data_IF_881967278412
#
_entry.id   IF_881967278412
#
_cell.length_a   1.000
_cell.length_b   1.000
_cell.length_c   1.000
_cell.angle_alpha   90.00
_cell.angle_beta   90.00
_cell.angle_gamma   90.00
#
_symmetry.space_group_name_H-M   'P 1'
#
loop_
_entity.id
_entity.type
_entity.pdbx_description
1 polymer ?
#
# COMPACT_ATOMS: atom_id res chain seq x y z
N UNK A 1 -21.94 -31.55 -50.78
CA UNK A 1 -21.25 -30.66 -50.06
C UNK A 1 -19.91 -30.46 -50.27
N UNK A 2 -18.80 -29.60 -50.74
CA UNK A 2 -17.83 -29.91 -50.89
C UNK A 2 -16.64 -29.69 -49.86
N UNK A 3 -15.45 -30.35 -49.93
CA UNK A 3 -14.49 -29.69 -48.48
C UNK A 3 -14.48 -28.08 -48.41
N UNK A 4 -14.65 -27.53 -49.79
CA UNK A 4 -14.45 -25.73 -49.49
C UNK A 4 -15.21 -25.64 -49.09
N UNK A 5 -16.50 -25.81 -49.02
CA UNK A 5 -17.79 -24.82 -48.40
C UNK A 5 -17.77 -25.32 -46.92
N UNK A 6 -16.77 -25.69 -46.34
CA UNK A 6 -17.16 -26.32 -45.18
C UNK A 6 -16.17 -25.40 -44.37
N UNK A 7 -14.92 -25.35 -45.03
CA UNK A 7 -13.60 -24.32 -44.70
C UNK A 7 -13.48 -23.23 -44.11
N UNK A 8 -14.72 -22.03 -44.72
CA UNK A 8 -14.67 -21.47 -44.14
C UNK A 8 -15.63 -21.19 -42.61
N UNK A 9 -16.80 -22.00 -42.42
CA UNK A 9 -17.72 -22.61 -41.13
C UNK A 9 -16.71 -22.63 -40.24
N UNK A 10 -15.82 -23.66 -40.45
CA UNK A 10 -14.70 -23.99 -39.05
C UNK A 10 -13.55 -22.90 -38.84
N UNK A 11 -12.92 -22.19 -39.57
CA UNK A 11 -12.34 -21.07 -39.48
C UNK A 11 -13.07 -20.17 -38.62
N UNK A 12 -14.28 -19.18 -38.72
CA UNK A 12 -15.14 -18.93 -38.24
C UNK A 12 -15.36 -19.51 -36.81
N UNK A 13 -15.10 -20.78 -36.47
CA UNK A 13 -15.77 -21.20 -35.16
C UNK A 13 -14.51 -21.67 -34.72
N UNK A 14 -13.19 -21.78 -35.47
CA UNK A 14 -11.77 -21.62 -34.44
C UNK A 14 -11.80 -20.22 -34.02
N UNK A 15 -11.80 -19.30 -34.50
CA UNK A 15 -11.50 -18.25 -34.56
C UNK A 15 -13.08 -17.31 -33.43
N UNK A 16 -14.05 -17.70 -33.58
CA UNK A 16 -15.06 -17.69 -31.92
C UNK A 16 -14.51 -18.22 -31.17
N UNK A 17 -14.14 -19.52 -30.91
CA UNK A 17 -13.57 -20.21 -29.86
C UNK A 17 -12.88 -20.09 -29.26
N UNK A 18 -11.69 -19.67 -29.88
CA UNK A 18 -9.98 -19.14 -29.65
C UNK A 18 -10.05 -17.85 -28.67
N UNK A 19 -11.78 -16.76 -29.22
CA UNK A 19 -12.00 -15.60 -28.53
C UNK A 19 -12.78 -15.48 -27.79
N UNK A 20 -13.90 -16.31 -27.25
CA UNK A 20 -14.55 -16.52 -26.24
C UNK A 20 -13.22 -17.68 -25.22
N UNK A 21 -12.20 -17.97 -25.13
CA UNK A 21 -11.49 -18.97 -24.58
C UNK A 21 -10.27 -17.79 -23.89
N UNK A 22 -10.08 -16.77 -25.12
CA UNK A 22 -9.34 -16.01 -24.34
C UNK A 22 -10.12 -14.46 -23.40
N UNK A 23 -11.08 -14.63 -23.55
CA UNK A 23 -12.02 -13.94 -23.00
C UNK A 23 -12.43 -14.96 -21.12
N UNK A 24 -12.45 -15.78 -21.22
CA UNK A 24 -12.82 -16.64 -20.38
C UNK A 24 -11.87 -16.81 -20.02
N UNK A 25 -10.78 -16.85 -20.03
CA UNK A 25 -8.91 -16.86 -19.47
C UNK A 25 -8.95 -15.67 -19.36
N UNK A 26 -9.23 -13.95 -19.37
CA UNK A 26 -9.24 -12.97 -18.56
C UNK A 26 -10.09 -12.97 -17.20
N UNK A 27 -11.23 -13.45 -17.84
CA UNK A 27 -12.19 -13.63 -16.67
C UNK A 27 -12.01 -14.58 -15.31
N UNK A 28 -11.30 -15.52 -15.67
CA UNK A 28 -10.55 -16.42 -14.46
C UNK A 28 -9.24 -16.74 -14.29
N UNK A 29 -8.50 -15.82 -14.74
CA UNK A 29 -6.99 -15.14 -14.26
C UNK A 29 -7.75 -14.62 -12.60
N UNK A 30 -7.20 -15.47 -11.85
CA UNK A 30 -7.37 -14.77 -10.60
C UNK A 30 -6.58 -13.32 -10.72
N UNK A 31 -7.29 -12.21 -9.80
CA UNK A 31 -6.72 -11.17 -10.29
C UNK A 31 -5.17 -11.09 -9.66
N UNK A 32 -4.51 -11.93 -9.79
CA UNK A 32 -3.08 -11.60 -9.84
C UNK A 32 -2.81 -10.00 -8.83
N UNK A 33 -3.20 -10.03 -7.98
CA UNK A 33 -3.34 -9.13 -6.73
C UNK A 33 -1.89 -8.55 -6.79
N UNK A 34 -1.71 -7.47 -7.78
CA UNK A 34 -0.89 -6.46 -8.00
C UNK A 34 -0.01 -6.21 -6.28
N UNK A 35 0.64 -7.00 -5.92
CA UNK A 35 1.31 -7.39 -4.61
C UNK A 35 0.86 -7.01 -3.54
N UNK A 36 -0.13 -6.69 -2.77
CA UNK A 36 -0.54 -5.89 -1.71
C UNK A 36 0.67 -6.31 -0.59
N UNK A 37 1.06 -5.35 -0.54
CA UNK A 37 2.82 -5.63 0.58
C UNK A 37 2.02 -5.52 1.71
N UNK A 38 1.22 -6.03 2.28
CA UNK A 38 0.89 -6.25 3.75
C UNK A 38 1.91 -6.62 4.74
N UNK A 39 2.43 -6.09 5.81
CA UNK A 39 3.29 -6.65 6.89
C UNK A 39 2.51 -7.17 7.91
N UNK A 40 2.97 -8.42 8.88
CA UNK A 40 2.17 -8.90 9.78
C UNK A 40 3.14 -7.85 10.80
N UNK A 41 1.90 -7.25 11.24
CA UNK A 41 2.53 -6.22 12.63
C UNK A 41 2.39 -6.43 14.36
N UNK A 42 3.09 -6.68 15.15
CA UNK A 42 2.81 -6.49 16.28
C UNK A 42 2.56 -5.43 17.20
N UNK A 43 1.55 -5.45 17.85
CA UNK A 43 1.45 -3.96 18.68
C UNK A 43 1.86 -4.14 20.10
N UNK A 44 2.63 -3.50 20.46
CA UNK A 44 3.66 -3.21 21.73
C UNK A 44 2.06 -2.67 22.55
N UNK A 45 2.54 -2.81 24.08
CA UNK A 45 1.86 -1.51 24.75
C UNK A 45 2.25 -0.14 24.60
N UNK A 46 1.35 0.50 24.00
CA UNK A 46 1.56 1.60 24.10
C UNK A 46 1.49 2.63 25.04
N UNK A 47 2.10 3.81 25.01
CA UNK A 47 2.60 4.98 25.91
C UNK A 47 0.97 5.69 25.70
N UNK A 48 0.43 6.72 26.51
CA UNK A 48 -0.25 7.45 25.96
C UNK A 48 -0.45 8.52 25.00
N UNK A 49 0.29 8.72 24.40
CA UNK A 49 0.56 9.86 23.32
C UNK A 49 0.25 8.55 22.31
N UNK A 50 0.85 7.47 22.45
CA UNK A 50 0.57 6.37 20.99
C UNK A 50 -0.37 5.84 21.06
N UNK A 51 -1.61 6.08 22.12
CA UNK A 51 -2.90 5.49 22.22
C UNK A 51 -3.38 6.86 21.30
N UNK A 52 -3.03 8.10 21.81
CA UNK A 52 -3.83 9.26 21.01
C UNK A 52 -3.39 9.23 19.35
N UNK A 53 -2.33 8.72 19.09
CA UNK A 53 -1.67 8.72 17.67
C UNK A 53 -2.35 7.56 16.86
N UNK A 54 -2.45 6.34 17.49
CA UNK A 54 -3.23 5.11 16.91
C UNK A 54 -4.22 5.73 16.60
N UNK A 55 -5.54 6.51 17.24
CA UNK A 55 -7.21 6.83 17.25
C UNK A 55 -7.05 8.21 16.00
N UNK A 56 -5.66 8.94 16.19
CA UNK A 56 -5.63 9.37 14.95
C UNK A 56 -4.79 9.10 13.52
N UNK A 57 -4.43 8.03 13.38
CA UNK A 57 -3.66 7.45 12.40
C UNK A 57 -4.96 6.30 11.83
N UNK A 58 -5.70 6.01 12.45
CA UNK A 58 -6.64 4.96 12.02
C UNK A 58 -8.37 6.26 11.42
N UNK A 59 -8.15 7.00 12.08
CA UNK A 59 -9.33 7.93 11.36
C UNK A 59 -8.72 8.81 10.27
N UNK A 60 -7.25 9.21 9.92
CA UNK A 60 -6.97 9.81 8.80
C UNK A 60 -6.39 9.16 7.90
N UNK A 61 -5.09 7.89 8.29
CA UNK A 61 -4.15 7.68 7.55
C UNK A 61 -4.31 6.16 7.07
N UNK A 62 -5.31 5.05 7.47
CA UNK A 62 -5.24 3.75 8.19
C UNK A 62 -5.90 3.18 6.70
N UNK A 63 -6.74 4.32 5.58
CA UNK A 63 -7.59 4.08 4.65
C UNK A 63 -6.84 3.88 3.65
N UNK A 64 -5.43 3.98 3.57
CA UNK A 64 -4.24 3.84 2.46
C UNK A 64 -3.13 3.34 3.40
N UNK A 65 -2.18 3.45 4.52
CA UNK A 65 -1.50 2.63 5.25
C UNK A 65 -1.72 1.73 5.98
N UNK A 66 -3.13 1.12 6.04
CA UNK A 66 -3.85 -0.16 6.54
C UNK A 66 -3.82 0.20 8.33
N UNK A 67 -4.48 -0.23 8.87
CA UNK A 67 -4.55 -0.86 10.11
C UNK A 67 -3.21 -0.87 10.34
N UNK A 68 -2.99 -0.24 11.72
CA UNK A 68 -1.05 -1.02 12.34
C UNK A 68 0.21 -0.13 11.75
N UNK A 69 -0.64 0.38 10.88
CA UNK A 69 0.32 0.87 9.59
C UNK A 69 0.91 -0.05 8.74
N UNK A 70 0.08 -1.51 8.55
CA UNK A 70 0.59 -2.49 7.65
C UNK A 70 0.26 -2.51 6.72
N UNK A 71 0.18 -1.55 5.51
CA UNK A 71 -0.05 -1.22 4.34
C UNK A 71 -1.53 -1.36 3.68
N UNK A 72 -1.82 -1.30 2.41
CA UNK A 72 -2.60 -1.72 2.03
C UNK A 72 -2.67 -1.75 0.27
N UNK A 73 -3.52 -1.94 -0.66
CA UNK A 73 -3.14 -1.82 -2.12
C UNK A 73 -3.02 -0.26 -2.59
N UNK A 74 -3.33 0.46 -1.39
CA UNK A 74 -3.70 2.12 -1.68
C UNK A 74 -2.17 2.95 -0.77
N UNK A 75 -1.69 2.65 0.08
CA UNK A 75 -0.22 3.08 0.29
C UNK A 75 0.44 2.07 0.89
N UNK A 76 1.77 1.93 1.32
CA UNK A 76 2.86 1.15 1.72
C UNK A 76 2.94 1.37 2.91
N UNK A 77 2.86 -0.09 4.20
CA UNK A 77 2.91 0.20 5.20
C UNK A 77 4.22 0.60 5.67
N UNK A 78 4.18 1.24 6.92
CA UNK A 78 5.23 2.48 7.58
C UNK A 78 6.08 1.76 8.73
N UNK A 79 5.66 0.17 8.73
CA UNK A 79 6.56 -0.65 9.56
C UNK A 79 7.11 -1.40 8.41
N UNK A 80 8.20 -0.57 8.12
CA UNK A 80 9.25 -0.85 7.33
C UNK A 80 10.18 -0.32 7.47
N UNK A 81 11.74 -1.33 6.73
CA UNK A 81 12.62 -0.70 6.82
C UNK A 81 12.81 0.61 6.19
N UNK A 82 12.45 0.75 5.20
CA UNK A 82 12.52 2.33 4.45
C UNK A 82 12.35 3.19 5.46
N UNK A 83 11.26 3.28 6.33
CA UNK A 83 10.82 4.20 7.33
C UNK A 83 11.59 4.48 8.35
N UNK A 84 12.78 3.40 8.55
CA UNK A 84 13.56 3.90 9.83
C UNK A 84 13.86 5.21 10.10
N UNK A 85 13.74 5.71 11.46
CA UNK A 85 14.48 7.06 11.86
C UNK A 85 15.45 7.29 10.89
N UNK A 86 16.66 6.76 10.72
CA UNK A 86 17.89 7.55 9.74
C UNK A 86 17.65 7.52 9.02
N UNK A 87 16.48 7.34 8.21
CA UNK A 87 16.22 7.67 6.40
C UNK A 87 14.86 8.20 6.19
N UNK A 88 13.84 8.35 6.59
CA UNK A 88 12.39 8.78 7.16
C UNK A 88 12.61 9.81 8.53
N UNK A 89 13.34 10.71 8.68
CA UNK A 89 13.00 11.14 10.30
C UNK A 89 11.73 11.69 10.64
N UNK A 90 11.50 11.99 11.93
CA UNK A 90 9.92 12.21 12.64
C UNK A 90 9.49 13.35 11.32
N UNK A 91 10.77 14.03 10.92
CA UNK A 91 10.01 15.54 10.31
C UNK A 91 9.76 15.24 8.83
N UNK A 92 9.99 14.25 8.34
CA UNK A 92 9.65 14.09 7.28
C UNK A 92 7.94 13.40 6.94
N UNK A 93 7.71 12.74 8.69
CA UNK A 93 5.92 12.75 8.27
C UNK A 93 5.18 13.65 8.71
N UNK A 94 5.65 14.93 8.96
CA UNK A 94 4.83 16.47 8.90
C UNK A 94 5.00 17.04 7.48
N UNK A 95 6.58 16.35 6.96
CA UNK A 95 5.99 17.28 5.48
C UNK A 95 5.29 16.66 4.72
N UNK A 96 5.10 15.14 4.86
CA UNK A 96 4.36 14.34 4.35
C UNK A 96 3.00 14.54 4.99
N UNK A 97 2.28 15.32 5.60
CA UNK A 97 1.01 14.91 5.57
C UNK A 97 0.53 17.03 5.66
N UNK A 98 1.36 17.49 5.51
CA UNK A 98 1.53 19.09 5.02
C UNK A 98 1.30 19.08 3.34
N UNK A 99 2.16 18.24 2.82
CA UNK A 99 2.58 19.04 1.51
C UNK A 99 2.27 17.98 0.55
N UNK A 100 2.00 16.29 0.74
CA UNK A 100 1.96 15.17 0.35
C UNK A 100 3.11 14.58 -0.17
N UNK A 101 3.48 13.70 -0.67
CA UNK A 101 4.42 13.13 -0.71
C UNK A 101 4.48 12.33 -2.93
N UNK A 102 5.34 13.03 -3.32
CA UNK A 102 5.78 12.57 -4.51
C UNK A 102 6.30 10.57 -4.35
N UNK A 103 5.77 10.22 -5.42
CA UNK A 103 6.08 8.79 -5.58
C UNK A 103 7.35 8.43 -5.54
N UNK A 104 8.22 7.88 -5.14
CA UNK A 104 9.67 7.35 -5.24
C UNK A 104 10.26 6.30 -4.42
N UNK A 105 9.38 5.50 -3.52
CA UNK A 105 9.81 4.33 -2.93
C UNK A 105 8.84 2.89 -3.32
N UNK A 106 7.89 3.37 -3.51
CA UNK A 106 5.96 2.58 -3.76
C UNK A 106 5.20 2.71 -4.92
N UNK A 107 5.29 2.06 -5.68
CA UNK A 107 4.28 1.98 -6.84
C UNK A 107 2.77 2.28 -7.00
N UNK A 108 2.73 3.26 -5.48
CA UNK A 108 0.64 3.76 -5.15
C UNK A 108 0.58 5.01 -5.66
N UNK A 109 1.57 5.86 -6.19
CA UNK A 109 1.41 7.03 -6.85
C UNK A 109 1.51 7.99 -5.96
N UNK A 110 1.07 8.96 -5.70
CA UNK A 110 1.40 10.23 -4.56
C UNK A 110 0.65 10.27 -3.65
N UNK A 111 0.74 10.15 -2.55
CA UNK A 111 0.36 10.62 -1.12
C UNK A 111 0.00 12.66 -1.36
N UNK A 112 -1.32 12.39 -1.40
CA UNK A 112 -2.17 13.56 -0.99
C UNK A 112 -1.81 14.44 0.39
N UNK A 113 -1.42 15.63 0.37
CA UNK A 113 -2.00 16.53 1.88
C UNK A 113 -3.03 16.07 2.16
N UNK A 114 -2.69 15.92 3.64
CA UNK A 114 -3.49 15.55 4.53
C UNK A 114 -4.08 16.33 5.59
N UNK A 115 -4.81 17.78 5.34
CA UNK A 115 -4.27 19.47 5.83
C UNK A 115 -5.13 19.48 6.65
N UNK A 116 -6.63 18.14 7.12
CA UNK A 116 -7.35 18.22 8.12
C UNK A 116 -6.93 17.73 9.35
N UNK A 117 -5.67 17.11 9.30
CA UNK A 117 -4.77 16.46 10.45
C UNK A 117 -3.76 17.88 11.12
N UNK A 118 -4.27 18.23 12.23
CA UNK A 118 -3.44 19.13 13.15
C UNK A 118 -1.78 17.94 13.06
N UNK A 119 -0.85 19.45 13.53
CA UNK A 119 0.49 19.18 13.79
C UNK A 119 0.92 18.45 15.26
N UNK A 120 -0.13 18.67 16.12
CA UNK A 120 -0.21 17.73 17.42
C UNK A 120 -0.75 16.69 17.24
N UNK A 121 -1.58 15.99 15.77
CA UNK A 121 -2.18 14.98 15.49
C UNK A 121 -0.85 14.21 15.16
N UNK A 122 -0.27 14.89 14.14
CA UNK A 122 0.65 14.21 13.57
C UNK A 122 1.62 13.62 14.37
N UNK A 123 2.35 14.61 15.22
CA UNK A 123 3.12 14.45 16.18
C UNK A 123 3.00 12.86 17.50
N UNK A 124 1.68 13.11 17.77
CA UNK A 124 1.43 11.46 18.09
C UNK A 124 1.08 10.52 17.44
N UNK A 125 0.48 10.35 16.22
CA UNK A 125 0.98 9.71 15.12
C UNK A 125 2.38 9.06 14.50
N UNK A 126 3.42 10.36 14.42
CA UNK A 126 4.60 9.72 14.86
C UNK A 126 5.38 8.77 15.98
N UNK A 127 4.49 9.15 17.10
CA UNK A 127 5.03 8.27 18.37
C UNK A 127 4.46 6.91 17.96
N UNK A 128 3.55 7.20 17.64
CA UNK A 128 2.16 5.58 17.55
C UNK A 128 3.35 4.83 16.86
N UNK A 129 3.73 5.31 15.35
CA UNK A 129 4.60 4.69 14.47
C UNK A 129 5.70 4.15 14.95
N UNK A 130 6.37 5.02 15.51
CA UNK A 130 7.79 4.98 16.05
C UNK A 130 8.07 3.76 17.46
N UNK A 131 7.05 3.24 17.48
CA UNK A 131 6.66 2.45 18.84
C UNK A 131 6.06 1.08 18.27
N UNK A 132 5.23 0.98 17.24
CA UNK A 132 5.06 0.21 16.58
C UNK A 132 6.37 -0.29 15.58
N UNK A 133 7.43 0.21 14.91
CA UNK A 133 8.63 0.26 14.31
C UNK A 133 9.63 -0.76 15.33
N UNK A 134 9.67 -0.34 16.48
CA UNK A 134 10.45 -0.53 17.70
C UNK A 134 10.09 -1.69 17.77
N UNK A 135 8.52 -2.18 18.51
CA UNK A 135 8.34 -3.54 18.52
C UNK A 135 8.33 -4.71 17.42
N UNK A 136 8.40 -4.37 16.32
CA UNK A 136 8.81 -4.71 15.51
C UNK A 136 10.18 -4.83 14.23
N UNK A 137 11.41 -4.52 15.56
CA UNK A 137 12.46 -4.13 15.34
C UNK A 137 13.38 -3.74 14.42
N UNK A 138 12.62 -2.66 13.63
CA UNK A 138 12.94 -1.59 13.31
C UNK A 138 13.24 -0.26 13.95
N UNK A 139 14.90 0.05 14.28
CA UNK A 139 15.08 1.07 15.14
C UNK A 139 15.99 2.45 14.27
N UNK A 140 16.71 2.98 14.59
CA UNK A 140 17.77 4.31 14.12
C UNK A 140 18.80 3.33 12.95
N UNK A 141 19.20 3.42 11.62
CA UNK A 141 19.89 3.05 11.02
C UNK A 141 20.31 4.04 10.31
N UNK A 142 22.06 4.19 10.13
CA UNK A 142 22.23 5.54 9.55
C UNK A 142 21.91 5.66 7.71
N UNK A 143 21.54 6.44 7.83
CA UNK A 143 21.35 6.37 5.93
C UNK A 143 22.69 6.75 5.08
N UNK A 144 22.94 5.26 4.55
CA UNK A 144 24.09 5.00 3.55
C UNK A 144 23.69 5.47 2.22
N UNK A 145 24.73 7.07 1.97
CA UNK A 145 24.61 7.00 0.46
C UNK A 145 25.45 6.31 -0.53
#
# INVERSE_FOLDING_TARGET
>A
MSLADRLPKYFVLTVLAAGLGAIAWQLLKPALTSGVRTVNVVEPEFSAIARVGKDAFEANCASCHGLKAAGTDKGPPLVHDIYNPGHHADGAFFLAAKLGVRQHHWPYGDMPPQLQVTEQQVAAIVQYVRELQVANGIGYRPHRM
#
